data_IF_339384272783
#
_entry.id   IF_339384272783
#
_cell.length_a   1.000
_cell.length_b   1.000
_cell.length_c   1.000
_cell.angle_alpha   90.00
_cell.angle_beta   90.00
_cell.angle_gamma   90.00
#
_symmetry.space_group_name_H-M   'P 1'
#
loop_
_entity.id
_entity.type
_entity.pdbx_description
1 polymer ?
#
# COMPACT_ATOMS: atom_id res chain seq x y z
N UNK A 1 6.85 -12.35 -14.94
CA UNK A 1 7.35 -12.74 -13.61
C UNK A 1 8.03 -11.14 -13.22
N UNK A 2 8.55 -11.64 -12.28
CA UNK A 2 9.61 -10.38 -11.85
C UNK A 2 10.73 -10.71 -12.06
N UNK A 3 11.55 -8.88 -12.57
CA UNK A 3 12.97 -9.41 -12.28
C UNK A 3 13.89 -9.97 -11.08
N UNK A 4 14.43 -11.19 -11.06
CA UNK A 4 14.79 -11.30 -9.35
C UNK A 4 16.48 -10.18 -9.84
N UNK A 5 16.32 -9.20 -8.94
CA UNK A 5 17.15 -8.27 -9.09
C UNK A 5 18.35 -8.74 -7.53
N UNK A 6 19.39 -9.48 -8.47
CA UNK A 6 20.11 -9.75 -7.84
C UNK A 6 21.34 -9.28 -6.75
N UNK A 7 20.73 -8.87 -5.67
CA UNK A 7 21.23 -8.20 -4.33
C UNK A 7 20.41 -8.04 -3.33
N UNK A 8 20.15 -8.38 -2.55
CA UNK A 8 19.42 -8.29 -0.99
C UNK A 8 19.36 -6.82 -0.65
N UNK A 9 18.55 -6.12 -0.85
CA UNK A 9 18.33 -4.75 -0.56
C UNK A 9 17.15 -5.40 0.24
N UNK A 10 17.35 -4.75 1.28
CA UNK A 10 16.25 -5.34 2.63
C UNK A 10 15.13 -3.74 2.24
N UNK A 11 13.88 -4.23 3.01
CA UNK A 11 13.06 -3.40 2.02
C UNK A 11 12.15 -3.15 3.14
N UNK A 12 11.39 -1.96 3.26
CA UNK A 12 10.51 -1.32 3.92
C UNK A 12 9.05 -1.59 3.55
N UNK A 13 7.91 -2.13 3.49
CA UNK A 13 6.55 -2.37 3.63
C UNK A 13 5.81 -1.35 4.26
N UNK A 14 4.76 -0.72 3.57
CA UNK A 14 4.21 0.62 4.36
C UNK A 14 3.12 0.32 3.81
N UNK A 15 2.27 0.32 4.52
CA UNK A 15 0.43 0.02 4.82
C UNK A 15 -0.02 0.76 5.24
N UNK A 16 -1.57 0.88 5.06
CA UNK A 16 -2.09 1.20 5.44
C UNK A 16 -3.31 0.79 6.76
N UNK A 17 -4.50 1.44 7.54
CA UNK A 17 -5.20 0.47 8.65
C UNK A 17 -5.78 -0.98 7.72
N UNK A 18 -6.34 -0.72 6.30
CA UNK A 18 -7.19 -1.54 5.97
C UNK A 18 -5.97 -2.87 5.58
N UNK A 19 -5.13 -2.52 4.53
CA UNK A 19 -4.34 -3.32 3.77
C UNK A 19 -3.45 -3.74 4.92
N UNK A 20 -3.24 -3.11 6.36
CA UNK A 20 -2.17 -4.23 7.48
C UNK A 20 -3.77 -4.80 7.72
N UNK A 21 -5.17 -4.92 8.30
CA UNK A 21 -5.55 -5.85 8.75
C UNK A 21 -5.59 -6.99 7.43
N UNK A 22 -5.94 -6.82 6.16
CA UNK A 22 -5.69 -7.87 4.84
C UNK A 22 -4.45 -9.11 5.21
N UNK A 23 -3.13 -7.67 5.68
CA UNK A 23 -1.73 -8.49 5.41
C UNK A 23 -2.08 -9.27 6.89
N UNK A 24 -2.22 -8.80 7.94
CA UNK A 24 -2.13 -9.75 9.39
C UNK A 24 -3.53 -11.16 9.44
N UNK A 25 -4.39 -10.88 8.30
CA UNK A 25 -5.04 -12.40 8.01
C UNK A 25 -4.57 -13.17 7.29
N UNK A 26 -3.60 -12.53 6.56
CA UNK A 26 -3.24 -13.22 5.23
C UNK A 26 -1.81 -14.18 5.71
N UNK A 27 -0.77 -13.63 6.47
CA UNK A 27 0.65 -14.06 6.78
C UNK A 27 0.89 -13.36 7.88
N UNK A 28 1.73 -14.01 8.27
CA UNK A 28 2.88 -14.39 9.48
C UNK A 28 3.54 -13.77 9.42
N UNK A 29 4.68 -12.64 10.54
CA UNK A 29 5.40 -11.76 10.15
C UNK A 29 6.83 -12.35 9.30
N UNK A 30 6.77 -13.80 10.05
CA UNK A 30 8.08 -14.72 9.38
C UNK A 30 7.91 -14.14 7.88
N UNK A 31 6.30 -15.10 7.61
CA UNK A 31 6.75 -14.82 5.89
C UNK A 31 6.85 -13.54 4.96
N UNK A 32 6.42 -13.01 5.69
CA UNK A 32 6.48 -11.15 5.43
C UNK A 32 8.63 -10.98 5.25
N UNK A 33 8.98 -11.37 6.47
CA UNK A 33 10.61 -10.91 7.00
C UNK A 33 11.51 -11.91 5.38
N UNK A 34 10.99 -13.54 5.07
CA UNK A 34 11.68 -14.30 4.15
C UNK A 34 11.62 -14.00 2.96
N UNK A 35 10.71 -12.98 2.46
CA UNK A 35 10.25 -11.99 1.35
C UNK A 35 11.60 -10.66 1.06
N UNK A 36 12.53 -10.70 2.12
CA UNK A 36 13.32 -9.16 2.27
C UNK A 36 12.95 -8.10 2.60
N UNK A 37 11.79 -8.44 3.44
CA UNK A 37 10.99 -7.14 4.25
C UNK A 37 12.05 -7.21 5.53
N UNK A 38 12.38 -5.93 5.76
CA UNK A 38 13.12 -6.04 7.56
C UNK A 38 12.38 -4.73 8.13
N UNK A 39 11.46 -4.25 7.94
CA UNK A 39 10.62 -3.29 8.65
C UNK A 39 8.95 -3.45 7.61
N UNK A 40 7.79 -3.48 8.86
CA UNK A 40 6.25 -3.04 8.42
C UNK A 40 6.35 -1.33 9.17
N UNK A 41 5.40 -0.34 8.37
CA UNK A 41 5.02 0.88 8.67
C UNK A 41 3.82 1.35 8.14
N UNK A 42 3.62 1.96 9.18
CA UNK A 42 2.11 2.58 8.58
C UNK A 42 1.94 4.05 7.97
N UNK A 43 1.44 4.71 7.28
CA UNK A 43 1.53 5.61 6.02
C UNK A 43 1.19 6.74 6.89
N UNK A 44 0.35 6.93 7.78
CA UNK A 44 -0.14 7.94 8.54
C UNK A 44 0.68 8.31 9.80
N UNK A 45 1.81 7.30 10.19
CA UNK A 45 2.28 7.64 11.53
C UNK A 45 3.63 8.55 10.85
N UNK A 46 4.54 9.18 11.85
CA UNK A 46 5.59 9.60 11.76
C UNK A 46 6.66 8.76 11.60
N UNK A 47 7.33 8.52 10.21
CA UNK A 47 8.44 7.85 10.23
C UNK A 47 9.64 8.16 9.83
N UNK A 48 10.78 7.07 10.31
CA UNK A 48 12.40 7.80 9.72
C UNK A 48 12.73 7.61 8.56
N UNK A 49 13.07 8.86 8.01
CA UNK A 49 14.21 8.61 6.44
C UNK A 49 14.55 7.90 6.36
N UNK A 50 14.83 6.99 5.51
CA UNK A 50 15.84 5.71 4.87
C UNK A 50 16.06 6.15 4.03
N UNK A 51 16.90 6.62 3.42
CA UNK A 51 16.85 7.01 1.81
C UNK A 51 17.88 6.04 0.90
N UNK A 52 18.74 5.10 1.83
CA UNK A 52 19.25 4.11 1.47
C UNK A 52 18.57 2.45 0.80
N UNK A 53 17.23 2.69 1.56
CA UNK A 53 16.27 1.10 1.27
C UNK A 53 15.09 1.79 0.26
N UNK A 54 15.07 0.84 -0.26
CA UNK A 54 13.56 0.52 -1.38
C UNK A 54 12.20 0.44 -0.46
N UNK A 55 11.45 1.23 -0.92
CA UNK A 55 9.90 0.80 -0.25
C UNK A 55 9.09 -0.12 -1.42
N UNK A 56 8.13 -0.64 -0.93
CA UNK A 56 6.69 -1.44 -0.92
C UNK A 56 5.65 -0.50 -0.50
N UNK A 57 4.80 0.28 -1.01
CA UNK A 57 3.45 0.71 -0.59
C UNK A 57 2.40 -0.33 -0.89
N UNK A 58 1.82 -1.04 -0.10
CA UNK A 58 0.35 -1.75 0.11
C UNK A 58 -0.41 -1.11 0.46
N UNK A 59 -1.47 -0.48 -0.33
CA UNK A 59 -1.85 1.23 0.37
C UNK A 59 -3.62 1.12 -0.68
N UNK A 60 -4.25 1.17 -0.01
CA UNK A 60 -5.78 1.66 -0.68
C UNK A 60 -5.53 2.86 -1.91
N UNK A 61 -6.30 2.68 -2.94
CA UNK A 61 -5.86 3.96 -4.19
C UNK A 61 -7.11 5.35 -3.12
N UNK A 62 -7.25 5.31 -2.18
CA UNK A 62 -7.87 6.34 -1.72
C UNK A 62 -7.05 7.64 -1.63
N UNK A 63 -7.27 9.18 -2.13
CA UNK A 63 -6.99 9.80 -2.27
C UNK A 63 -5.53 10.58 -1.08
N UNK A 64 -6.23 10.16 0.05
CA UNK A 64 -5.40 10.58 1.47
C UNK A 64 -4.09 9.79 1.36
N UNK A 65 -4.33 8.62 1.06
CA UNK A 65 -3.33 8.01 0.66
C UNK A 65 -2.42 7.91 -0.20
N UNK A 66 -2.54 8.75 -1.17
CA UNK A 66 -1.92 9.30 -2.18
C UNK A 66 -1.39 10.75 -1.93
N UNK A 67 -1.80 11.18 -1.22
CA UNK A 67 -1.15 12.68 -0.34
C UNK A 67 -0.03 11.97 0.45
N UNK A 68 -0.19 11.17 0.89
CA UNK A 68 0.89 11.10 1.89
C UNK A 68 2.37 10.26 1.30
N UNK A 69 1.70 9.26 0.05
CA UNK A 69 2.59 8.49 -0.67
C UNK A 69 3.47 9.62 -1.53
N UNK A 70 2.95 10.83 -2.35
CA UNK A 70 3.74 11.81 -2.79
C UNK A 70 4.86 12.63 -1.93
N UNK A 71 3.98 13.07 -0.26
CA UNK A 71 4.69 14.03 0.44
C UNK A 71 6.30 12.93 0.78
N UNK A 72 6.09 11.79 0.80
CA UNK A 72 7.49 11.00 1.46
C UNK A 72 8.37 11.39 0.09
N UNK A 73 8.27 11.44 -1.17
CA UNK A 73 8.98 11.42 -2.07
C UNK A 73 8.95 12.90 -2.53
N UNK A 74 8.79 13.71 -2.62
CA UNK A 74 8.59 15.20 -2.82
C UNK A 74 9.65 15.97 -2.34
N UNK A 75 10.12 15.47 -0.86
CA UNK A 75 11.13 16.25 -0.28
C UNK A 75 12.52 16.19 -0.83
N UNK A 76 13.34 17.28 -0.23
CA UNK A 76 14.49 17.69 -1.11
C UNK A 76 15.57 16.59 -0.24
N UNK A 77 15.29 15.69 0.72
CA UNK A 77 15.98 13.60 0.76
C UNK A 77 14.53 13.14 0.52
N UNK A 78 14.21 12.54 0.05
CA UNK A 78 12.99 11.40 -0.02
C UNK A 78 13.41 10.76 1.34
N UNK A 79 11.64 9.93 1.68
CA UNK A 79 11.97 9.08 2.93
C UNK A 79 12.52 7.87 2.18
N UNK A 80 12.75 7.59 1.31
CA UNK A 80 13.23 5.84 0.57
C UNK A 80 13.65 6.08 -1.02
N UNK A 81 13.58 4.99 -1.30
CA UNK A 81 14.92 5.32 -2.62
C UNK A 81 14.28 5.17 -3.85
N UNK A 82 13.59 3.94 -3.71
CA UNK A 82 12.91 3.69 -4.88
C UNK A 82 10.88 3.41 -4.08
N UNK A 83 10.05 3.78 -4.87
CA UNK A 83 8.64 2.45 -4.62
C UNK A 83 7.75 1.86 -6.20
N UNK A 84 7.69 1.24 -6.25
CA UNK A 84 6.13 1.04 -7.62
C UNK A 84 5.24 1.59 -6.89
N UNK A 85 4.59 2.54 -8.51
CA UNK A 85 3.83 3.16 -8.61
C UNK A 85 2.97 2.82 -9.68
N UNK A 86 1.56 3.00 -10.58
CA UNK A 86 1.30 2.24 -11.74
C UNK A 86 1.17 2.85 -13.46
N UNK A 87 0.75 3.47 -14.04
CA UNK A 87 0.21 4.23 -15.50
C UNK A 87 -1.15 4.82 -15.12
N UNK A 88 -2.01 4.63 -14.80
CA UNK A 88 -3.29 5.52 -14.86
C UNK A 88 -3.73 6.01 -13.51
N UNK A 89 -3.42 6.31 -12.41
CA UNK A 89 -3.30 7.34 -11.25
C UNK A 89 -2.26 8.23 -11.97
N UNK A 90 -1.31 7.98 -12.29
CA UNK A 90 -0.04 8.57 -12.82
C UNK A 90 -0.83 10.37 -13.64
N UNK A 91 -1.97 10.25 -13.48
CA UNK A 91 -2.57 11.62 -14.63
C UNK A 91 -2.33 12.73 -13.08
N UNK A 92 -2.44 12.24 -11.73
CA UNK A 92 -2.40 13.28 -10.95
C UNK A 92 -1.01 13.31 -10.56
N UNK A 93 0.10 11.97 -10.55
CA UNK A 93 1.15 11.87 -10.17
C UNK A 93 2.28 13.06 -11.08
N UNK A 94 1.97 12.76 -12.45
CA UNK A 94 2.60 13.49 -13.50
C UNK A 94 2.65 14.81 -12.80
N UNK A 95 1.70 15.57 -12.49
CA UNK A 95 1.86 16.67 -11.96
C UNK A 95 2.91 17.23 -11.12
N UNK A 96 3.46 16.26 -10.90
CA UNK A 96 4.62 16.15 -9.89
C UNK A 96 6.07 15.61 -10.70
N UNK A 97 6.58 16.74 -11.08
CA UNK A 97 7.83 15.76 -12.02
C UNK A 97 9.33 15.66 -11.23
N UNK A 98 9.07 15.44 -10.05
CA UNK A 98 10.20 15.30 -8.66
C UNK A 98 9.94 13.76 -8.95
N UNK A 99 8.30 13.37 -8.61
CA UNK A 99 8.15 11.90 -8.08
C UNK A 99 8.43 10.81 -8.89
N UNK A 100 8.59 11.11 -10.39
CA UNK A 100 8.24 10.39 -11.55
C UNK A 100 9.68 9.57 -11.43
N UNK A 101 10.96 9.76 -11.36
CA UNK A 101 12.08 9.24 -11.17
C UNK A 101 12.27 8.09 -10.25
N UNK A 102 11.88 8.42 -9.62
CA UNK A 102 12.14 6.99 -8.37
C UNK A 102 11.00 6.13 -8.40
N UNK A 103 10.24 5.59 -9.42
CA UNK A 103 9.36 4.87 -9.59
C UNK A 103 9.34 3.65 -10.53
N UNK A 104 9.42 2.68 -9.97
CA UNK A 104 10.13 1.07 -10.22
C UNK A 104 9.76 0.12 -11.26
N UNK A 105 7.86 0.11 -10.55
CA UNK A 105 7.29 -0.53 -11.55
C UNK A 105 6.07 -0.17 -10.50
N UNK A 106 4.77 -1.36 -11.18
CA UNK A 106 3.57 -0.93 -10.48
C UNK A 106 2.76 -2.12 -10.50
N UNK A 107 1.65 -3.12 -9.48
CA UNK A 107 1.10 -4.21 -9.53
C UNK A 107 -0.39 -3.46 -8.66
N UNK A 108 -1.63 -4.01 -9.41
CA UNK A 108 -2.27 -3.79 -8.70
C UNK A 108 -2.73 -4.62 -8.10
N UNK A 109 -3.20 -5.12 -6.80
CA UNK A 109 -3.26 -6.80 -6.12
C UNK A 109 -4.49 -7.12 -6.14
N UNK A 110 -6.40 -6.43 -6.15
CA UNK A 110 -7.41 -7.10 -6.02
C UNK A 110 -7.53 -7.43 -4.92
N UNK A 111 -7.45 -7.25 -3.67
CA UNK A 111 -7.25 -8.00 -2.17
C UNK A 111 -7.87 -6.66 -1.35
N UNK A 112 -9.00 -6.44 -1.98
CA UNK A 112 -9.96 -5.89 -0.89
C UNK A 112 -10.97 -6.58 -0.11
N UNK A 113 -10.51 -7.87 0.52
CA UNK A 113 -11.29 -8.70 1.20
C UNK A 113 -10.55 -9.22 2.04
N UNK A 114 -10.94 -9.70 3.62
CA UNK A 114 -10.48 -10.72 4.50
C UNK A 114 -10.80 -12.21 4.07
N UNK A 115 -9.33 -13.41 4.23
CA UNK A 115 -9.78 -14.15 4.49
C UNK A 115 -9.70 -14.77 5.78
N UNK A 116 -10.93 -15.44 5.65
CA UNK A 116 -11.02 -16.10 7.55
C UNK A 116 -11.05 -17.20 7.13
N UNK A 117 -10.88 -18.18 5.93
CA UNK A 117 -10.24 -19.54 5.53
C UNK A 117 -10.22 -19.70 4.66
N UNK A 118 -9.78 -21.09 3.99
CA UNK A 118 -9.53 -21.48 2.33
C UNK A 118 -10.94 -21.04 1.46
N UNK A 119 -12.33 -20.91 2.08
CA UNK A 119 -13.45 -20.89 0.87
C UNK A 119 -14.05 -19.95 1.64
N UNK A 120 -13.84 -19.32 2.75
CA UNK A 120 -14.65 -17.84 2.90
C UNK A 120 -13.78 -16.60 3.27
N UNK A 121 -14.53 -15.31 3.22
CA UNK A 121 -13.85 -13.99 2.97
C UNK A 121 -15.33 -13.61 3.84
N UNK A 122 -14.83 -12.34 4.40
CA UNK A 122 -15.69 -11.00 4.45
C UNK A 122 -15.26 -9.46 3.84
N UNK A 123 -15.76 -8.45 3.72
CA UNK A 123 -15.20 -7.08 3.38
C UNK A 123 -15.12 -6.25 4.12
N UNK A 124 -15.50 -6.44 5.75
CA UNK A 124 -14.84 -5.95 7.11
C UNK A 124 -16.06 -4.16 6.76
N UNK A 125 -17.19 -4.54 6.03
CA UNK A 125 -18.79 -3.28 5.55
C UNK A 125 -19.56 -4.43 6.68
N UNK A 126 -19.51 -3.03 7.78
CA UNK A 126 -20.65 -3.04 9.18
C UNK A 126 -21.81 -2.88 8.63
N UNK A 127 -21.65 -1.97 7.34
CA UNK A 127 -23.01 -1.23 6.92
C UNK A 127 -23.67 -1.83 6.06
N UNK A 128 -23.07 -2.43 5.01
CA UNK A 128 -23.54 -3.06 4.09
C UNK A 128 -25.38 -3.57 4.12
N UNK A 129 -25.56 -4.30 4.97
CA UNK A 129 -27.31 -4.49 5.84
C UNK A 129 -28.08 -3.74 5.44
N UNK A 130 -27.55 -2.05 5.99
CA UNK A 130 -27.95 -1.29 6.35
C UNK A 130 -28.19 -0.12 4.49
N UNK A 131 -27.27 -0.06 4.61
CA UNK A 131 -27.09 0.68 2.45
C UNK A 131 -27.57 0.04 2.27
N UNK A 132 -28.02 -1.19 1.94
CA UNK A 132 -28.56 -2.45 1.00
C UNK A 132 -30.04 -2.31 1.13
N UNK A 133 -30.36 -2.92 2.51
CA UNK A 133 -31.61 -3.22 2.47
C UNK A 133 -32.45 -2.30 3.76
N UNK A 134 -32.04 -1.12 4.63
CA UNK A 134 -33.18 0.13 4.59
C UNK A 134 -33.85 0.88 3.36
N UNK A 135 -34.76 0.86 3.36
CA UNK A 135 -35.63 1.78 2.67
C UNK A 135 -35.07 2.97 2.99
N UNK A 136 -34.84 3.62 2.39
CA UNK A 136 -34.96 4.71 2.13
C UNK A 136 -35.79 5.69 2.18
N UNK A 137 -36.55 5.80 3.58
CA UNK A 137 -38.23 5.92 4.03
C UNK A 137 -38.30 7.11 3.94
N UNK A 138 -37.94 8.32 2.30
CA UNK A 138 -38.21 9.74 2.23
C UNK A 138 -40.24 9.06 1.70
N UNK A 139 -40.98 9.62 2.61
CA UNK A 139 -42.60 9.90 2.26
C UNK A 139 -42.59 11.70 2.99
#
# INVERSE_FOLDING_TARGET
>A
MLKSSSKSSWKVLIMDKVTMKVMSASCKMADITDQGISLVEQLFKRREPMPNMDAIYYIQPIKENLIMLISDMSGREPLYKNSPIPKDFISKIKADSSVVPRIGALREMNLEYFPIDNQAFVTDDERALEEMYCDNAEN
#
